data_IF_809865685423
#
_entry.id   IF_809865685423
#
_cell.length_a   1.000
_cell.length_b   1.000
_cell.length_c   1.000
_cell.angle_alpha   90.00
_cell.angle_beta   90.00
_cell.angle_gamma   90.00
#
_symmetry.space_group_name_H-M   'P 1'
#
loop_
_entity.id
_entity.type
_entity.pdbx_description
1 polymer ?
#
# COMPACT_ATOMS: atom_id res chain seq x y z
N UNK A 1 -52.88 27.74 -9.67
CA UNK A 1 -51.73 26.44 -9.94
C UNK A 1 -50.18 26.64 -10.68
N UNK A 2 -50.16 28.05 -10.85
CA UNK A 2 -49.15 29.21 -11.51
C UNK A 2 -48.35 29.65 -10.44
N UNK A 3 -48.36 29.40 -9.17
CA UNK A 3 -47.27 30.76 -8.45
C UNK A 3 -46.62 29.88 -8.08
N UNK A 4 -46.64 28.18 -7.83
CA UNK A 4 -45.25 27.22 -7.15
C UNK A 4 -44.30 27.32 -7.71
N UNK A 5 -44.46 27.41 -9.56
CA UNK A 5 -43.11 27.63 -10.54
C UNK A 5 -42.18 28.92 -10.55
N UNK A 6 -42.97 29.99 -10.54
CA UNK A 6 -42.22 31.17 -10.48
C UNK A 6 -41.23 31.53 -8.91
N UNK A 7 -41.41 30.43 -7.57
CA UNK A 7 -40.98 30.29 -6.55
C UNK A 7 -39.61 29.44 -6.66
N UNK A 8 -39.98 28.60 -7.62
CA UNK A 8 -38.98 27.34 -7.39
C UNK A 8 -37.57 27.74 -8.38
N UNK A 9 -38.31 28.33 -9.95
CA UNK A 9 -36.87 29.22 -10.55
C UNK A 9 -36.76 30.37 -9.74
N UNK A 10 -37.10 31.24 -8.83
CA UNK A 10 -36.54 32.09 -7.86
C UNK A 10 -35.53 31.84 -6.43
N UNK A 11 -35.91 30.08 -6.30
CA UNK A 11 -34.69 29.51 -5.54
C UNK A 11 -33.84 29.32 -6.29
N UNK A 12 -34.14 28.55 -7.54
CA UNK A 12 -33.40 27.28 -8.10
C UNK A 12 -31.95 28.82 -8.52
N UNK A 13 -32.24 30.28 -8.92
CA UNK A 13 -31.62 31.29 -9.19
C UNK A 13 -30.78 32.13 -8.40
N UNK A 14 -31.17 31.72 -7.21
CA UNK A 14 -30.55 32.39 -6.13
C UNK A 14 -29.39 30.81 -5.46
N UNK A 15 -29.79 29.54 -5.68
CA UNK A 15 -29.18 29.20 -5.14
C UNK A 15 -27.79 28.64 -6.30
N UNK A 16 -28.09 28.56 -8.06
CA UNK A 16 -27.11 28.95 -8.67
C UNK A 16 -25.73 30.23 -8.16
N UNK A 17 -26.63 31.42 -7.56
CA UNK A 17 -26.17 32.17 -7.16
C UNK A 17 -24.94 32.64 -6.21
N UNK A 18 -25.74 31.32 -5.04
CA UNK A 18 -25.04 31.02 -3.92
C UNK A 18 -23.50 29.96 -4.76
N UNK A 19 -24.02 29.04 -5.41
CA UNK A 19 -22.86 28.28 -5.87
C UNK A 19 -22.16 28.76 -6.67
N UNK A 20 -21.85 29.79 -7.71
CA UNK A 20 -21.20 30.89 -7.88
C UNK A 20 -20.50 31.72 -7.13
N UNK A 21 -21.01 31.67 -6.14
CA UNK A 21 -20.30 32.83 -5.11
C UNK A 21 -19.37 32.23 -4.06
N UNK A 22 -19.56 30.69 -3.84
CA UNK A 22 -18.88 30.05 -2.46
C UNK A 22 -18.34 29.14 -3.77
N UNK A 23 -17.84 28.75 -4.88
CA UNK A 23 -16.59 28.45 -5.95
C UNK A 23 -15.47 29.40 -5.15
N UNK A 24 -14.75 29.39 -4.03
CA UNK A 24 -13.48 29.95 -4.17
C UNK A 24 -12.91 29.97 -5.51
N UNK A 25 -11.64 31.22 -5.27
CA UNK A 25 -11.08 31.53 -6.38
C UNK A 25 -10.43 30.30 -7.02
N UNK A 26 -10.08 30.04 -8.07
CA UNK A 26 -9.81 29.25 -8.56
C UNK A 26 -7.97 30.09 -8.79
N UNK A 27 -7.37 29.58 -8.41
CA UNK A 27 -5.81 29.96 -8.12
C UNK A 27 -5.04 29.66 -9.74
N UNK A 28 -5.44 30.58 -10.86
CA UNK A 28 -4.85 30.63 -11.90
C UNK A 28 -3.45 31.03 -11.64
N UNK A 29 -2.88 29.90 -11.15
CA UNK A 29 -1.35 30.47 -11.27
C UNK A 29 -0.95 30.41 -12.60
N UNK A 30 -0.51 31.81 -13.29
CA UNK A 30 -0.17 32.23 -14.91
C UNK A 30 1.06 32.16 -14.30
N UNK A 31 2.29 30.75 -14.80
CA UNK A 31 3.78 30.51 -14.54
C UNK A 31 3.72 31.68 -15.95
N UNK A 32 4.45 32.97 -14.99
CA UNK A 32 5.02 34.21 -15.83
C UNK A 32 6.60 33.84 -15.44
N UNK A 33 6.77 34.23 -16.73
CA UNK A 33 8.49 33.99 -17.01
C UNK A 33 9.25 34.65 -16.00
N UNK A 34 8.48 35.98 -15.52
CA UNK A 34 8.82 37.07 -14.00
C UNK A 34 9.02 35.99 -12.90
N UNK A 35 7.68 35.25 -12.63
CA UNK A 35 7.97 34.35 -11.82
C UNK A 35 8.79 33.13 -11.84
N UNK A 36 8.76 32.65 -12.89
CA UNK A 36 9.78 31.47 -13.13
C UNK A 36 11.77 32.12 -12.79
N UNK A 37 11.81 33.36 -13.19
CA UNK A 37 13.36 34.06 -12.48
C UNK A 37 12.98 34.00 -10.54
N UNK A 38 11.92 34.57 -10.31
CA UNK A 38 12.14 34.80 -8.73
C UNK A 38 11.47 33.40 -8.44
N UNK A 39 11.65 32.35 -8.56
CA UNK A 39 11.56 30.57 -8.41
C UNK A 39 12.75 30.10 -8.42
N UNK A 40 13.83 30.63 -8.95
CA UNK A 40 15.24 30.17 -9.58
C UNK A 40 15.76 29.63 -8.47
N UNK A 41 16.07 29.55 -7.30
CA UNK A 41 16.28 28.92 -6.12
C UNK A 41 15.53 28.06 -5.99
N UNK A 42 14.18 27.86 -5.96
CA UNK A 42 13.16 26.90 -6.20
C UNK A 42 13.29 25.94 -6.53
N UNK A 43 13.43 25.95 -7.65
CA UNK A 43 13.71 25.66 -9.32
C UNK A 43 15.49 24.57 -8.89
N UNK A 44 16.41 25.36 -8.56
CA UNK A 44 17.62 24.95 -8.46
C UNK A 44 17.89 23.77 -7.27
N UNK A 45 17.10 23.90 -6.19
CA UNK A 45 16.96 22.87 -5.39
C UNK A 45 16.24 21.80 -5.34
N UNK A 46 15.25 22.15 -6.41
CA UNK A 46 14.24 20.54 -7.20
C UNK A 46 15.10 20.06 -8.20
N UNK A 47 15.76 20.26 -9.09
CA UNK A 47 16.57 19.78 -9.81
C UNK A 47 17.55 18.52 -9.28
N UNK A 48 18.00 18.13 -8.24
CA UNK A 48 18.61 16.68 -7.60
C UNK A 48 17.57 15.99 -7.69
N UNK A 49 16.51 16.42 -7.12
CA UNK A 49 15.30 15.27 -6.90
C UNK A 49 14.82 14.93 -8.34
N UNK A 50 14.55 15.87 -9.08
CA UNK A 50 14.18 15.13 -10.35
C UNK A 50 14.98 14.24 -10.94
N UNK A 51 16.69 14.96 -10.98
CA UNK A 51 17.69 13.99 -11.55
C UNK A 51 17.74 12.45 -10.77
N UNK A 52 17.35 12.61 -9.52
CA UNK A 52 17.02 11.32 -8.88
C UNK A 52 15.95 10.48 -9.04
N UNK A 53 14.81 11.50 -9.62
CA UNK A 53 13.77 10.45 -10.22
C UNK A 53 13.82 9.93 -11.05
N UNK A 54 14.45 10.79 -12.18
CA UNK A 54 14.89 9.85 -13.58
C UNK A 54 15.78 8.82 -13.35
N UNK A 55 16.81 9.54 -12.75
CA UNK A 55 18.08 8.04 -12.74
C UNK A 55 17.48 6.76 -11.85
N UNK A 56 16.91 6.38 -10.79
CA UNK A 56 16.32 5.70 -10.22
C UNK A 56 14.68 4.86 -10.45
N UNK A 57 13.59 5.58 -10.41
CA UNK A 57 12.87 5.32 -10.76
C UNK A 57 12.23 5.33 -12.68
N UNK A 58 12.56 6.04 -13.47
CA UNK A 58 12.76 6.00 -15.21
C UNK A 58 13.61 5.20 -15.77
N UNK A 59 15.00 4.99 -15.15
CA UNK A 59 15.71 4.63 -15.96
C UNK A 59 15.69 2.36 -15.61
N UNK A 60 15.23 2.27 -14.53
CA UNK A 60 14.38 0.81 -14.60
C UNK A 60 13.44 0.65 -15.24
N UNK A 61 12.90 1.50 -15.81
CA UNK A 61 11.39 0.89 -16.27
C UNK A 61 11.91 0.53 -17.73
N UNK A 62 13.16 1.39 -18.17
CA UNK A 62 12.96 0.89 -19.45
C UNK A 62 13.66 -0.47 -19.61
N UNK A 63 14.14 -1.15 -18.52
CA UNK A 63 14.33 -2.82 -18.53
C UNK A 63 12.81 -3.71 -18.83
N UNK A 64 11.44 -3.06 -18.30
CA UNK A 64 10.55 -4.02 -19.14
C UNK A 64 10.69 -4.08 -20.54
N UNK A 65 10.70 -3.62 -21.33
CA UNK A 65 11.23 -4.44 -23.04
C UNK A 65 11.46 -5.80 -22.75
N UNK A 66 12.84 -6.23 -21.78
CA UNK A 66 12.84 -7.55 -21.18
C UNK A 66 11.88 -8.63 -21.31
N UNK A 67 10.85 -8.18 -21.21
CA UNK A 67 9.35 -9.06 -20.77
C UNK A 67 8.61 -9.48 -21.85
N UNK A 68 9.55 -8.77 -23.32
CA UNK A 68 8.86 -9.29 -24.54
C UNK A 68 9.39 -9.69 -25.45
N UNK A 69 11.11 -9.34 -24.92
CA UNK A 69 12.49 -10.45 -25.68
C UNK A 69 12.48 -11.65 -24.66
N UNK A 70 13.45 -12.67 -25.77
CA UNK A 70 13.81 -13.77 -25.39
C UNK A 70 15.61 -13.49 -24.62
N UNK A 71 15.20 -12.62 -23.45
CA UNK A 71 16.03 -11.84 -22.80
C UNK A 71 17.07 -13.08 -22.81
N UNK A 72 18.44 -12.97 -23.23
CA UNK A 72 19.81 -13.58 -22.99
C UNK A 72 21.07 -12.71 -22.21
N UNK A 73 21.68 -13.05 -21.29
CA UNK A 73 22.34 -12.10 -20.19
C UNK A 73 23.56 -11.92 -21.69
N UNK A 74 24.01 -13.32 -22.07
CA UNK A 74 25.13 -12.91 -22.94
C UNK A 74 24.82 -12.44 -24.20
N UNK A 75 23.81 -12.18 -24.72
CA UNK A 75 23.43 -11.10 -25.82
C UNK A 75 22.99 -9.73 -25.66
N UNK A 76 23.34 -9.04 -24.29
CA UNK A 76 22.69 -8.05 -23.89
C UNK A 76 20.93 -7.79 -24.43
N UNK A 77 20.40 -5.99 -23.76
CA UNK A 77 19.01 -6.11 -24.13
C UNK A 77 18.80 -5.83 -25.68
N UNK A 78 19.40 -5.73 -26.80
CA UNK A 78 19.38 -4.69 -27.81
C UNK A 78 19.77 -6.59 -29.00
N UNK A 79 20.06 -7.21 -28.76
CA UNK A 79 20.66 -8.51 -29.50
C UNK A 79 19.80 -9.74 -28.97
N UNK A 80 18.14 -8.94 -28.30
CA UNK A 80 17.83 -10.39 -27.97
C UNK A 80 16.55 -10.62 -29.34
N UNK A 81 16.14 -11.84 -29.36
CA UNK A 81 14.89 -11.95 -30.27
C UNK A 81 13.42 -11.58 -29.59
N UNK A 82 12.94 -10.72 -30.44
CA UNK A 82 11.66 -10.28 -30.05
C UNK A 82 10.47 -11.30 -30.12
N UNK A 83 9.79 -12.09 -28.46
CA UNK A 83 9.04 -12.85 -28.42
C UNK A 83 7.46 -12.69 -28.40
N UNK A 84 7.15 -11.21 -28.30
CA UNK A 84 6.35 -10.40 -27.64
C UNK A 84 5.48 -10.96 -26.51
N UNK A 85 4.11 -11.25 -26.77
CA UNK A 85 3.15 -12.10 -25.24
C UNK A 85 3.55 -13.49 -24.99
N UNK A 86 4.71 -14.00 -25.56
CA UNK A 86 4.85 -15.44 -24.49
C UNK A 86 5.40 -15.70 -23.88
N UNK A 87 6.19 -15.30 -22.76
CA UNK A 87 6.13 -15.13 -21.71
C UNK A 87 4.85 -15.14 -20.35
N UNK A 88 4.17 -14.04 -20.85
CA UNK A 88 2.72 -13.33 -20.25
C UNK A 88 1.97 -14.87 -20.53
N UNK A 89 1.38 -15.40 -21.98
CA UNK A 89 0.90 -16.77 -22.34
C UNK A 89 1.16 -17.79 -21.34
N UNK A 90 2.62 -18.34 -21.34
CA UNK A 90 3.10 -19.25 -19.94
C UNK A 90 2.77 -18.96 -19.07
N UNK A 91 2.80 -17.49 -18.38
CA UNK A 91 2.89 -17.36 -16.94
C UNK A 91 1.27 -17.46 -16.49
N UNK A 92 0.44 -17.61 -17.65
CA UNK A 92 -1.09 -17.42 -17.16
C UNK A 92 -2.03 -18.49 -17.55
N UNK A 93 -0.64 -19.61 -18.25
CA UNK A 93 -1.09 -21.09 -18.76
C UNK A 93 -0.42 -22.21 -17.32
N UNK A 94 0.23 -21.49 -16.12
CA UNK A 94 0.84 -21.88 -15.32
C UNK A 94 -0.33 -22.31 -13.90
N UNK A 95 -0.85 -23.53 -13.48
CA UNK A 95 -1.58 -23.44 -12.07
C UNK A 95 -0.80 -22.80 -10.72
N UNK A 96 0.72 -23.02 -10.66
CA UNK A 96 1.33 -22.21 -9.40
C UNK A 96 0.98 -20.87 -9.56
N UNK A 97 1.61 -20.32 -10.68
CA UNK A 97 1.11 -18.88 -10.66
C UNK A 97 -0.57 -18.38 -10.60
N UNK A 98 -1.34 -19.10 -11.17
CA UNK A 98 -2.72 -18.83 -10.77
C UNK A 98 -3.05 -19.17 -9.53
N UNK A 99 -2.65 -19.96 -8.67
CA UNK A 99 -2.98 -20.03 -6.97
C UNK A 99 -1.79 -18.98 -6.53
N UNK A 100 -0.76 -18.82 -7.18
CA UNK A 100 -0.04 -17.30 -6.21
C UNK A 100 -0.72 -16.10 -6.34
N UNK A 101 -1.22 -15.78 -7.50
CA UNK A 101 -2.43 -14.51 -7.94
C UNK A 101 -3.34 -14.60 -7.01
N UNK A 102 -4.10 -16.18 -7.03
CA UNK A 102 -5.20 -16.04 -5.85
C UNK A 102 -4.64 -15.72 -4.29
N UNK A 103 -3.89 -16.28 -4.05
CA UNK A 103 -3.45 -16.10 -2.69
C UNK A 103 -3.09 -15.09 -2.45
N UNK A 104 -2.36 -14.07 -3.03
CA UNK A 104 -1.90 -12.75 -2.84
C UNK A 104 -2.97 -11.91 -2.69
N UNK A 105 -4.09 -12.10 -3.99
CA UNK A 105 -4.98 -11.55 -3.63
C UNK A 105 -6.09 -11.48 -2.65
N UNK A 106 -5.91 -12.83 -1.74
CA UNK A 106 -7.08 -13.34 -0.81
C UNK A 106 -6.23 -12.82 0.33
N UNK A 107 -4.45 -12.75 0.61
CA UNK A 107 -3.78 -11.69 1.39
C UNK A 107 -3.93 -10.89 1.46
N UNK A 108 -4.17 -9.84 0.37
CA UNK A 108 -3.99 -8.90 0.69
C UNK A 108 -5.67 -8.74 1.16
N UNK A 109 -7.25 -8.74 0.38
CA UNK A 109 -8.30 -8.54 1.06
C UNK A 109 -8.49 -8.72 2.47
N UNK A 110 -7.80 -10.20 3.08
CA UNK A 110 -7.66 -10.22 4.67
C UNK A 110 -6.95 -9.35 5.17
N UNK A 111 -6.20 -8.99 4.79
CA UNK A 111 -5.29 -7.76 5.32
C UNK A 111 -5.68 -6.66 5.36
N UNK A 112 -6.28 -5.91 3.95
CA UNK A 112 -7.05 -4.69 4.02
C UNK A 112 -8.45 -5.01 4.95
N UNK A 113 -8.95 -5.81 4.98
CA UNK A 113 -10.59 -5.82 5.80
C UNK A 113 -10.08 -5.65 7.10
N UNK A 114 -9.00 -7.04 7.61
CA UNK A 114 -8.42 -6.93 9.30
C UNK A 114 -8.43 -5.95 9.66
N UNK A 115 -6.92 -5.03 9.04
CA UNK A 115 -6.14 -3.74 9.08
C UNK A 115 -7.51 -2.64 9.60
N UNK A 116 -8.46 -2.57 8.72
CA UNK A 116 -8.96 -1.81 8.62
C UNK A 116 -10.16 -1.71 10.15
N UNK A 117 -10.07 -3.05 10.17
CA UNK A 117 -11.61 -3.59 11.33
C UNK A 117 -10.95 -3.44 12.69
N UNK A 118 -9.50 -3.16 12.62
CA UNK A 118 -9.01 -3.16 13.57
C UNK A 118 -8.51 -2.14 13.97
N UNK A 119 -8.24 -1.32 13.14
CA UNK A 119 -7.77 -0.44 13.33
C UNK A 119 -8.90 0.77 13.92
N UNK A 120 -9.89 0.71 13.24
CA UNK A 120 -11.31 1.69 13.84
C UNK A 120 -11.67 1.07 15.52
N UNK A 121 -11.52 -0.42 15.28
CA UNK A 121 -11.83 -0.99 16.65
C UNK A 121 -11.24 -0.68 17.83
N UNK A 122 -9.51 -0.27 17.38
CA UNK A 122 -8.26 -0.07 18.31
C UNK A 122 -9.00 1.47 18.57
N UNK A 123 -9.17 2.21 17.45
CA UNK A 123 -9.60 3.93 17.75
C UNK A 123 -10.60 4.36 19.08
N UNK A 124 -11.65 3.38 18.67
CA UNK A 124 -13.23 3.30 19.63
C UNK A 124 -12.41 3.13 20.93
N UNK A 125 -11.55 1.87 20.85
CA UNK A 125 -11.32 1.10 22.36
C UNK A 125 -10.58 2.27 23.17
N UNK A 126 -9.72 2.72 22.84
CA UNK A 126 -8.51 3.83 22.75
C UNK A 126 -9.38 5.18 23.24
N UNK A 127 -10.96 5.65 22.43
CA UNK A 127 -11.71 6.39 22.71
C UNK A 127 -12.10 6.66 24.13
N UNK A 128 -12.69 5.25 24.13
CA UNK A 128 -13.55 5.05 25.59
C UNK A 128 -12.58 5.14 26.85
N UNK A 129 -11.00 4.83 26.80
CA UNK A 129 -10.40 5.13 28.43
C UNK A 129 -10.22 6.19 28.42
N UNK A 130 -10.75 6.93 29.85
CA UNK A 130 -10.89 8.05 30.48
C UNK A 130 -9.71 8.69 30.95
N UNK A 131 -8.65 7.52 31.49
CA UNK A 131 -7.44 7.64 32.12
C UNK A 131 -6.49 8.16 30.91
N UNK A 132 -5.81 8.99 31.34
CA UNK A 132 -4.47 9.56 30.37
C UNK A 132 -3.24 8.19 30.05
N UNK A 133 -2.97 7.93 31.00
CA UNK A 133 -1.79 7.01 31.20
C UNK A 133 -2.30 5.19 31.08
N UNK A 134 -3.49 4.86 31.46
CA UNK A 134 -3.15 3.84 30.24
C UNK A 134 -3.65 3.66 28.61
N UNK A 135 -4.02 4.95 28.58
CA UNK A 135 -4.29 4.81 26.88
C UNK A 135 -3.02 5.37 26.49
N UNK A 136 -1.99 5.56 27.07
CA UNK A 136 -0.63 6.63 26.38
C UNK A 136 0.38 4.80 26.74
N UNK A 137 0.19 3.99 27.59
CA UNK A 137 0.35 2.89 27.32
C UNK A 137 0.21 1.60 26.53
N UNK A 138 -1.37 1.76 26.48
CA UNK A 138 -1.64 1.05 24.72
C UNK A 138 -1.23 1.36 23.81
N UNK A 139 -1.36 3.25 23.70
CA UNK A 139 -0.45 3.41 22.51
C UNK A 139 1.09 2.91 22.07
N UNK A 140 1.72 3.12 23.68
CA UNK A 140 3.29 2.80 23.11
C UNK A 140 3.51 1.31 22.66
N UNK A 141 3.20 0.53 23.68
CA UNK A 141 2.67 -1.01 23.08
C UNK A 141 2.32 -1.16 21.71
N UNK A 142 1.50 -1.19 21.15
CA UNK A 142 1.01 -1.12 19.83
C UNK A 142 1.97 0.02 18.82
N UNK A 143 1.80 0.90 19.10
CA UNK A 143 3.66 1.20 18.27
C UNK A 143 4.72 0.28 17.89
N UNK A 144 4.81 -0.45 18.89
CA UNK A 144 6.15 -1.16 19.03
C UNK A 144 6.59 -1.91 17.83
N UNK A 145 5.38 -2.64 17.18
CA UNK A 145 5.68 -3.90 16.63
C UNK A 145 6.24 -3.59 15.50
N UNK A 146 5.45 -2.25 14.79
CA UNK A 146 6.42 -1.88 13.23
C UNK A 146 7.69 -1.40 13.48
N UNK A 147 8.06 -1.43 15.03
CA UNK A 147 9.49 -0.59 14.84
C UNK A 147 10.20 -1.36 14.77
N UNK A 148 10.39 -3.13 14.93
CA UNK A 148 10.69 -3.78 14.46
C UNK A 148 10.87 -4.24 13.32
N UNK A 149 12.03 -4.88 12.60
CA UNK A 149 12.47 -5.42 11.45
C UNK A 149 11.73 -6.76 11.41
N UNK A 150 11.32 -6.53 10.51
CA UNK A 150 10.51 -8.35 9.77
C UNK A 150 11.02 -9.14 10.05
N UNK A 151 12.09 -9.32 9.56
CA UNK A 151 13.36 -10.39 10.07
C UNK A 151 13.04 -11.08 11.04
N UNK A 152 13.73 -10.07 12.28
CA UNK A 152 13.55 -10.27 13.66
C UNK A 152 11.86 -11.35 14.08
N UNK A 153 10.57 -10.59 13.74
CA UNK A 153 9.57 -11.04 13.62
C UNK A 153 9.55 -12.48 13.34
N UNK A 154 10.04 -12.78 11.85
CA UNK A 154 9.89 -13.99 11.26
C UNK A 154 10.87 -15.04 12.15
N UNK A 155 11.97 -14.63 12.70
CA UNK A 155 12.91 -15.51 13.76
C UNK A 155 12.18 -16.04 14.46
N UNK A 156 11.86 -15.16 15.27
CA UNK A 156 10.64 -15.37 16.55
C UNK A 156 9.35 -15.70 16.34
N UNK A 157 8.69 -15.69 15.26
CA UNK A 157 7.70 -16.94 14.96
C UNK A 157 8.30 -18.23 14.76
N UNK A 158 9.38 -18.24 13.78
CA UNK A 158 10.12 -19.68 13.84
C UNK A 158 10.33 -20.09 14.85
N UNK A 159 11.07 -19.55 15.99
CA UNK A 159 11.54 -20.31 16.78
C UNK A 159 10.16 -20.44 18.29
N UNK A 160 9.23 -19.91 18.01
CA UNK A 160 8.44 -20.06 18.64
C UNK A 160 7.36 -21.46 18.46
N UNK A 161 7.25 -21.36 16.89
CA UNK A 161 6.71 -22.35 16.42
C UNK A 161 7.58 -23.82 15.89
N UNK A 162 9.00 -23.38 16.25
CA UNK A 162 10.04 -24.53 16.40
C UNK A 162 9.64 -26.19 17.39
N UNK A 163 9.92 -27.31 16.60
CA UNK A 163 9.41 -28.32 16.96
C UNK A 163 10.40 -28.77 18.47
N UNK A 164 11.60 -28.50 18.24
CA UNK A 164 12.05 -29.04 19.66
C UNK A 164 11.69 -28.34 21.42
N UNK A 165 12.02 -27.01 21.02
CA UNK A 165 11.63 -25.55 22.47
C UNK A 165 10.76 -24.91 21.67
N UNK A 166 10.17 -24.92 20.77
CA UNK A 166 8.85 -23.76 20.79
C UNK A 166 7.86 -23.83 21.31
N UNK A 167 7.98 -22.55 22.46
CA UNK A 167 6.78 -22.43 23.48
C UNK A 167 5.29 -22.52 22.30
N UNK A 168 5.02 -22.40 21.77
CA UNK A 168 3.41 -22.74 20.89
C UNK A 168 3.28 -24.69 21.31
N UNK A 169 4.46 -25.30 20.58
CA UNK A 169 4.40 -26.90 20.79
C UNK A 169 4.10 -27.14 22.10
N UNK A 170 5.05 -26.84 22.82
CA UNK A 170 5.32 -27.09 24.58
C UNK A 170 3.44 -27.05 25.11
N UNK A 171 2.89 -25.50 25.17
CA UNK A 171 1.66 -25.75 25.26
C UNK A 171 0.72 -26.26 24.87
N UNK A 172 0.50 -26.51 23.65
CA UNK A 172 -0.41 -27.70 23.19
C UNK A 172 0.06 -28.78 23.30
N UNK A 173 1.53 -29.76 23.55
CA UNK A 173 1.44 -30.93 24.56
C UNK A 173 0.91 -30.78 25.72
N UNK A 174 0.93 -29.32 26.18
CA UNK A 174 0.45 -29.51 27.90
C UNK A 174 -0.86 -29.55 28.00
N UNK A 175 -1.33 -28.72 27.22
CA UNK A 175 -3.13 -28.38 27.03
C UNK A 175 -3.78 -29.81 26.78
N UNK A 176 -2.78 -31.08 25.96
CA UNK A 176 -3.58 -32.04 25.81
C UNK A 176 -4.38 -32.11 24.10
N UNK A 177 -3.76 -31.34 23.61
CA UNK A 177 -4.59 -30.84 21.94
C UNK A 177 -3.33 -31.63 21.32
N UNK A 178 -2.14 -31.88 21.26
CA UNK A 178 -1.06 -32.81 20.61
C UNK A 178 -0.49 -33.49 21.68
N UNK A 179 -0.47 -34.80 20.93
CA UNK A 179 0.21 -35.80 21.83
C UNK A 179 1.88 -35.64 21.40
N UNK A 180 2.18 -35.06 20.54
CA UNK A 180 3.44 -34.97 19.85
C UNK A 180 3.61 -33.98 19.59
N UNK A 181 4.86 -33.21 19.82
CA UNK A 181 5.02 -31.86 18.99
C UNK A 181 5.13 -32.58 17.43
N UNK A 182 4.69 -31.24 16.99
CA UNK A 182 4.38 -31.23 15.27
C UNK A 182 5.68 -30.37 14.59
N UNK A 183 6.26 -30.78 13.93
CA UNK A 183 7.13 -29.85 12.61
C UNK A 183 6.45 -28.65 11.76
N UNK A 184 5.21 -27.67 12.40
CA UNK A 184 5.24 -26.88 11.55
C UNK A 184 5.82 -26.60 10.39
N UNK A 185 6.63 -27.07 10.15
CA UNK A 185 7.74 -26.08 8.90
C UNK A 185 8.13 -27.49 8.15
N UNK A 186 7.78 -29.05 8.21
CA UNK A 186 7.53 -29.99 7.80
C UNK A 186 6.54 -30.14 6.01
N UNK A 187 6.71 -29.20 5.27
CA UNK A 187 6.06 -30.14 4.10
C UNK A 187 6.88 -31.25 3.54
#
# INVERSE_FOLDING_TARGET
>A
MSDTNTAAIKQAKARRRRYKAEKEPEIKVKVTKKELKKQRELIWLTVPFIIYGIIFYYAPMFGWIMAFQNFKPAKGLLGSDWVGLKHFERLFTNDTFLNVIRNTLAMGVINLVLSFVFAILFAILLNEVRLAAPKKLAQTISYLPPFLSWIIVCGIVRDMLSMDSGIINDLLVRFGILERPINFFAE
#
